data_IF_119228297416
#
_entry.id   IF_119228297416
#
_cell.length_a   1.000
_cell.length_b   1.000
_cell.length_c   1.000
_cell.angle_alpha   90.00
_cell.angle_beta   90.00
_cell.angle_gamma   90.00
#
_symmetry.space_group_name_H-M   'P 1'
#
loop_
_entity.id
_entity.type
_entity.pdbx_description
1 polymer ?
#
# COMPACT_ATOMS: atom_id res chain seq x y z
N UNK A 1 -28.08 -3.95 -6.95
CA UNK A 1 -26.98 -4.43 -8.12
C UNK A 1 -26.79 -3.29 -9.03
N UNK A 2 -25.39 -3.24 -9.87
CA UNK A 2 -24.57 -2.66 -10.32
C UNK A 2 -24.44 -1.24 -9.82
N UNK A 3 -24.84 -1.28 -8.71
CA UNK A 3 -23.91 0.46 -7.99
C UNK A 3 -22.72 0.41 -6.92
N UNK A 4 -22.17 1.17 -7.81
CA UNK A 4 -20.69 1.16 -7.37
C UNK A 4 -20.44 1.67 -5.58
N UNK A 5 -20.32 0.93 -5.04
CA UNK A 5 -19.59 1.10 -3.22
C UNK A 5 -17.77 1.19 -3.01
N UNK A 6 -17.91 2.40 -2.71
CA UNK A 6 -16.95 3.32 -2.16
C UNK A 6 -16.34 2.91 -0.25
N UNK A 7 -15.30 1.99 0.01
CA UNK A 7 -14.88 2.11 0.75
C UNK A 7 -13.21 2.86 0.99
N UNK A 8 -13.38 3.42 2.59
CA UNK A 8 -12.34 4.48 2.84
C UNK A 8 -11.86 3.86 4.24
N UNK A 9 -10.62 3.18 4.37
CA UNK A 9 -9.79 2.85 5.63
C UNK A 9 -8.28 3.59 5.92
N UNK A 10 -8.45 4.47 6.38
CA UNK A 10 -6.96 5.22 6.69
C UNK A 10 -6.88 6.36 7.95
N UNK A 11 -5.87 7.06 7.23
CA UNK A 11 -5.84 8.48 8.23
C UNK A 11 -5.54 9.86 6.92
N UNK A 12 -6.01 10.99 7.71
CA UNK A 12 -5.57 12.04 6.73
C UNK A 12 -4.30 12.45 7.48
N UNK A 13 -3.74 12.71 6.81
CA UNK A 13 -2.26 13.74 6.47
C UNK A 13 -2.44 15.28 6.42
N UNK A 14 -2.28 16.12 7.28
CA UNK A 14 -1.94 17.27 6.62
C UNK A 14 -0.52 18.01 6.44
N UNK A 15 -0.87 18.02 4.87
CA UNK A 15 0.16 18.74 4.32
C UNK A 15 0.10 20.64 3.57
N UNK A 16 1.46 21.17 4.37
CA UNK A 16 1.10 22.83 4.30
C UNK A 16 1.62 23.22 2.58
N UNK A 17 0.80 23.64 1.94
CA UNK A 17 0.90 24.43 0.34
C UNK A 17 1.45 25.71 0.32
N UNK A 18 2.31 26.55 -0.05
CA UNK A 18 2.52 27.62 0.22
C UNK A 18 1.51 28.15 -1.54
N UNK A 19 0.95 28.72 -1.48
CA UNK A 19 0.28 29.29 -3.27
C UNK A 19 1.02 30.46 -3.47
N UNK A 20 0.83 30.26 -4.99
CA UNK A 20 1.79 31.33 -5.99
C UNK A 20 1.64 32.63 -5.29
N UNK A 21 0.55 33.31 -4.82
CA UNK A 21 0.50 34.72 -3.84
C UNK A 21 1.20 34.65 -2.79
N UNK A 22 1.93 33.74 -2.44
CA UNK A 22 2.72 33.36 -1.01
C UNK A 22 1.71 32.97 0.26
N UNK A 23 0.49 32.78 0.37
CA UNK A 23 -0.64 32.36 1.37
C UNK A 23 -0.33 30.87 1.62
N UNK A 24 0.08 30.67 3.10
CA UNK A 24 -0.14 29.44 3.48
C UNK A 24 -1.55 28.83 3.25
N UNK A 25 -1.73 27.37 3.29
CA UNK A 25 -3.16 26.69 2.95
C UNK A 25 -2.76 25.34 3.98
N UNK A 26 -3.64 24.38 4.06
CA UNK A 26 -3.13 23.09 4.33
C UNK A 26 -4.21 22.54 3.63
N UNK A 27 -3.75 21.46 3.22
CA UNK A 27 -4.38 20.00 2.33
C UNK A 27 -4.45 19.35 3.14
N UNK A 28 -5.50 18.19 3.21
CA UNK A 28 -5.51 16.94 3.86
C UNK A 28 -5.30 16.00 2.73
N UNK A 29 -4.25 15.02 2.98
CA UNK A 29 -4.02 13.99 1.85
C UNK A 29 -4.86 12.66 2.82
N UNK A 30 -5.32 11.69 1.90
CA UNK A 30 -5.75 10.75 2.74
C UNK A 30 -4.70 9.49 2.33
N UNK A 31 -4.56 8.76 3.49
CA UNK A 31 -3.58 8.02 3.51
C UNK A 31 -4.31 6.71 3.92
N UNK A 32 -3.69 5.18 3.04
CA UNK A 32 -4.73 3.89 3.84
C UNK A 32 -5.11 3.44 2.90
N UNK A 33 -6.17 2.34 2.67
CA UNK A 33 -6.89 1.80 2.12
C UNK A 33 -8.02 2.64 1.69
N UNK A 34 -8.16 2.82 0.28
CA UNK A 34 -9.29 3.41 -0.64
C UNK A 34 -9.70 1.93 -1.67
N UNK A 35 -10.92 2.16 -1.87
CA UNK A 35 -11.73 0.85 -2.70
C UNK A 35 -12.87 0.59 -3.74
N UNK A 36 -12.91 1.18 -4.40
CA UNK A 36 -14.31 0.66 -5.86
C UNK A 36 -14.67 -0.24 -5.70
N UNK A 37 -15.91 -0.87 -5.52
CA UNK A 37 -16.65 -2.11 -6.03
C UNK A 37 -17.78 -2.01 -6.69
N UNK A 38 -18.18 -2.53 -7.87
CA UNK A 38 -19.46 -2.53 -8.41
C UNK A 38 -19.46 -4.02 -8.70
N UNK A 39 -20.44 -4.78 -8.09
CA UNK A 39 -21.05 -5.96 -8.54
C UNK A 39 -22.11 -5.86 -8.93
N UNK A 40 -22.18 -6.97 -9.81
CA UNK A 40 -22.53 -7.63 -11.16
C UNK A 40 -23.21 -8.92 -11.04
N UNK A 41 -25.08 -9.55 -10.96
CA UNK A 41 -25.33 -10.77 -10.96
C UNK A 41 -25.50 -11.02 -12.57
N UNK A 42 -24.83 -12.08 -12.50
CA UNK A 42 -25.49 -12.62 -14.37
C UNK A 42 -26.59 -13.33 -14.00
N UNK A 43 -26.75 -13.80 -15.06
CA UNK A 43 -27.99 -14.21 -15.30
C UNK A 43 -28.17 -16.21 -15.08
N UNK A 44 -26.45 -16.59 -15.45
CA UNK A 44 -25.90 -17.78 -14.75
C UNK A 44 -26.23 -18.31 -13.18
N UNK A 45 -26.68 -17.09 -12.46
CA UNK A 45 -26.50 -17.21 -10.77
C UNK A 45 -24.82 -16.81 -10.54
N UNK A 46 -23.93 -16.44 -11.36
CA UNK A 46 -22.46 -15.71 -10.92
C UNK A 46 -22.36 -14.23 -10.89
N UNK A 47 -21.83 -13.70 -10.01
CA UNK A 47 -21.74 -12.51 -9.38
C UNK A 47 -19.80 -11.93 -9.97
N UNK A 48 -19.96 -10.89 -10.95
CA UNK A 48 -18.89 -10.59 -11.10
C UNK A 48 -18.78 -8.82 -10.16
N UNK A 49 -17.63 -8.82 -10.30
CA UNK A 49 -17.33 -7.84 -9.12
C UNK A 49 -16.10 -6.93 -10.21
N UNK A 50 -15.89 -5.84 -10.34
CA UNK A 50 -14.62 -4.68 -10.54
C UNK A 50 -14.44 -4.00 -9.64
N UNK A 51 -13.40 -3.79 -9.14
CA UNK A 51 -12.89 -4.47 -7.81
C UNK A 51 -11.36 -3.57 -8.20
N UNK A 52 -11.49 -2.05 -7.65
CA UNK A 52 -10.58 -0.70 -7.77
C UNK A 52 -9.98 -0.35 -6.05
N UNK A 53 -9.03 -1.55 -5.86
CA UNK A 53 -8.17 -1.20 -4.50
C UNK A 53 -7.17 -0.03 -4.92
N UNK A 54 -6.90 1.14 -4.03
CA UNK A 54 -5.99 2.00 -3.69
C UNK A 54 -5.23 1.91 -2.77
N UNK A 55 -4.48 1.27 -2.24
CA UNK A 55 -3.30 2.06 -1.45
C UNK A 55 -2.52 2.79 -1.20
N UNK A 56 -2.23 3.61 -0.35
CA UNK A 56 -1.54 4.65 -0.35
C UNK A 56 -0.86 4.95 1.65
N UNK A 57 0.23 5.23 1.59
CA UNK A 57 1.55 5.13 3.12
C UNK A 57 2.51 5.91 2.68
N UNK A 58 2.71 6.33 3.79
CA UNK A 58 3.65 7.19 4.04
C UNK A 58 5.30 6.71 3.71
N UNK A 59 5.78 7.41 2.48
CA UNK A 59 7.72 6.87 2.46
C UNK A 59 8.13 7.44 3.82
N UNK A 60 9.38 6.39 3.74
CA UNK A 60 10.28 7.47 4.98
C UNK A 60 10.85 8.65 4.81
N UNK A 61 11.20 9.18 3.03
CA UNK A 61 11.88 10.28 2.61
C UNK A 61 10.95 11.27 2.82
N UNK A 62 11.56 12.38 2.97
CA UNK A 62 11.25 13.61 3.01
C UNK A 62 11.82 14.80 1.87
N UNK A 63 10.60 14.91 0.97
CA UNK A 63 11.04 15.46 -0.41
C UNK A 63 10.45 17.20 0.17
N UNK A 64 11.97 18.02 0.53
CA UNK A 64 11.45 19.36 0.62
C UNK A 64 10.87 19.55 2.05
N UNK A 65 10.36 18.72 3.03
CA UNK A 65 10.22 18.44 4.38
C UNK A 65 8.47 17.77 4.41
N UNK A 66 8.22 17.49 2.97
CA UNK A 66 6.79 17.31 2.91
C UNK A 66 7.07 15.59 2.79
N UNK A 67 6.34 14.45 3.40
CA UNK A 67 6.57 13.25 3.29
C UNK A 67 5.96 12.63 1.88
N UNK A 68 7.09 11.57 1.24
CA UNK A 68 6.71 10.92 0.19
C UNK A 68 5.42 9.97 0.21
N UNK A 69 4.52 9.98 -0.54
CA UNK A 69 3.30 9.10 -0.53
C UNK A 69 3.73 8.32 -1.57
N UNK A 70 3.74 7.21 -0.93
CA UNK A 70 3.67 5.20 -1.53
C UNK A 70 2.25 5.20 -2.39
N UNK A 71 1.65 4.90 -3.62
CA UNK A 71 0.43 4.78 -3.79
C UNK A 71 1.01 3.66 -4.63
N UNK A 72 -0.25 2.92 -4.51
CA UNK A 72 -0.44 1.24 -5.25
C UNK A 72 -2.11 1.16 -5.59
N UNK A 73 -2.27 1.10 -6.89
CA UNK A 73 -4.02 0.73 -7.32
C UNK A 73 -3.54 -0.60 -8.42
N UNK A 74 -4.63 -1.02 -8.45
CA UNK A 74 -4.85 -2.09 -9.19
C UNK A 74 -6.43 -2.51 -9.45
N UNK A 75 -6.61 -2.93 -10.97
CA UNK A 75 -7.71 -3.31 -11.31
C UNK A 75 -7.95 -4.49 -11.37
N UNK A 76 -9.10 -5.33 -10.63
CA UNK A 76 -9.18 -6.35 -10.82
C UNK A 76 -11.30 -6.72 -11.14
N UNK A 77 -11.13 -7.38 -12.21
CA UNK A 77 -12.55 -8.18 -12.21
C UNK A 77 -12.46 -9.47 -11.51
N UNK A 78 -13.20 -9.68 -10.85
CA UNK A 78 -13.66 -10.86 -9.92
C UNK A 78 -15.02 -11.58 -10.62
N UNK A 79 -15.27 -13.12 -10.78
CA UNK A 79 -16.43 -13.81 -10.92
C UNK A 79 -16.32 -15.21 -10.15
N UNK A 80 -17.39 -15.07 -9.16
CA UNK A 80 -17.46 -16.51 -8.36
C UNK A 80 -19.05 -16.75 -8.25
N UNK A 81 -18.82 -17.58 -7.29
CA UNK A 81 -20.37 -18.15 -7.23
C UNK A 81 -21.00 -17.15 -5.53
N UNK A 82 -22.10 -17.42 -5.32
CA UNK A 82 -22.74 -16.48 -4.44
C UNK A 82 -22.12 -17.31 -2.91
N UNK A 83 -21.69 -16.09 -2.01
CA UNK A 83 -21.32 -16.93 -0.97
C UNK A 83 -19.39 -17.90 -0.68
N UNK A 84 -19.25 -17.56 -2.35
CA UNK A 84 -17.68 -17.92 -2.16
C UNK A 84 -16.58 -16.67 -2.30
N UNK A 85 -15.53 -17.08 -1.07
CA UNK A 85 -14.46 -16.32 -1.38
C UNK A 85 -13.89 -16.22 -2.09
N UNK A 86 -13.23 -15.24 -2.82
CA UNK A 86 -12.41 -15.52 -3.71
C UNK A 86 -11.01 -14.61 -2.66
N UNK A 87 -9.88 -14.41 -2.81
CA UNK A 87 -8.41 -14.08 -3.00
C UNK A 87 -8.15 -13.58 -4.09
N UNK A 88 -8.01 -12.08 -4.05
CA UNK A 88 -7.44 -11.40 -5.19
C UNK A 88 -6.05 -11.20 -4.05
N UNK A 89 -4.88 -11.72 -5.21
CA UNK A 89 -3.59 -12.12 -4.47
C UNK A 89 -2.79 -10.96 -3.82
N UNK A 90 -1.61 -11.46 -2.89
CA UNK A 90 -1.02 -10.29 -2.07
C UNK A 90 -0.18 -9.60 -3.06
N UNK A 91 -0.26 -8.90 -2.15
CA UNK A 91 0.58 -7.18 -2.72
C UNK A 91 1.78 -7.24 -1.49
N UNK A 92 2.51 -7.94 -2.01
CA UNK A 92 4.21 -7.98 -1.28
C UNK A 92 5.39 -7.31 -2.03
N UNK A 93 5.11 -6.48 -0.64
CA UNK A 93 6.72 -5.71 -1.08
C UNK A 93 7.90 -5.89 0.13
N UNK A 94 9.31 -6.57 -0.05
CA UNK A 94 10.09 -6.35 0.50
C UNK A 94 10.93 -5.24 0.13
N UNK A 95 11.56 -4.49 1.05
CA UNK A 95 12.36 -4.08 1.67
C UNK A 95 13.31 -4.03 1.86
N UNK A 96 14.86 -4.20 1.54
CA UNK A 96 15.89 -4.64 2.03
C UNK A 96 17.02 -3.79 2.02
N UNK A 97 17.70 -2.72 3.20
CA UNK A 97 18.29 -1.77 2.99
C UNK A 97 19.43 -2.27 4.12
N UNK A 98 20.71 -2.68 3.20
CA UNK A 98 21.80 -3.22 3.90
C UNK A 98 23.09 -1.94 4.21
N UNK A 99 23.08 -1.49 5.12
CA UNK A 99 23.93 -0.35 5.36
C UNK A 99 25.70 -1.03 5.90
N UNK A 100 26.85 -0.80 5.35
CA UNK A 100 27.55 -1.41 5.76
C UNK A 100 28.37 -0.35 6.20
N UNK A 101 28.87 -0.09 7.25
CA UNK A 101 30.23 1.03 7.71
C UNK A 101 31.88 -0.12 7.95
N UNK A 102 33.10 0.11 7.51
CA UNK A 102 33.87 -0.42 7.81
C UNK A 102 35.28 0.64 7.78
N UNK A 103 35.80 0.60 8.97
CA UNK A 103 37.07 1.18 8.99
C UNK A 103 38.38 0.72 7.75
N UNK A 104 38.54 1.37 7.09
CA UNK A 104 39.52 1.29 6.24
C UNK A 104 41.19 0.71 6.87
N UNK A 105 41.50 -0.19 5.80
CA UNK A 105 42.27 -1.26 6.38
C UNK A 105 42.72 -2.50 7.58
N UNK A 106 41.57 -2.17 8.36
CA UNK A 106 41.02 -3.13 9.36
C UNK A 106 40.45 -4.22 9.12
N UNK A 107 39.31 -3.68 8.21
CA UNK A 107 38.30 -4.68 8.06
C UNK A 107 38.78 -5.91 7.68
N UNK A 108 39.95 -5.28 6.75
CA UNK A 108 40.71 -6.75 5.62
C UNK A 108 41.39 -7.71 6.12
N UNK A 109 41.67 -7.24 7.22
CA UNK A 109 42.71 -8.26 8.18
C UNK A 109 41.95 -9.51 8.28
N UNK A 110 42.64 -10.57 7.92
CA UNK A 110 41.72 -12.18 8.13
C UNK A 110 41.41 -12.89 9.71
N UNK A 111 40.61 -12.98 10.07
CA UNK A 111 40.18 -13.73 11.22
C UNK A 111 39.55 -12.25 12.12
N UNK A 112 39.99 -11.20 12.51
CA UNK A 112 39.78 -10.27 12.91
C UNK A 112 38.73 -8.90 12.20
N UNK A 113 38.66 -9.04 11.45
CA UNK A 113 38.01 -7.75 10.25
C UNK A 113 36.82 -7.95 10.30
N UNK A 114 36.42 -8.79 10.46
CA UNK A 114 34.66 -8.61 11.03
C UNK A 114 34.23 -7.90 12.71
N UNK A 115 35.28 -8.07 13.47
CA UNK A 115 35.33 -7.00 14.72
C UNK A 115 35.38 -5.33 13.97
N UNK A 116 35.71 -5.04 13.07
CA UNK A 116 36.28 -3.70 12.68
C UNK A 116 35.16 -3.04 11.23
N UNK A 117 33.93 -4.26 11.33
CA UNK A 117 32.69 -3.75 10.48
C UNK A 117 31.71 -3.38 11.40
N UNK A 118 30.74 -2.66 10.77
CA UNK A 118 29.34 -2.50 11.34
C UNK A 118 28.39 -2.60 10.04
N UNK A 119 27.80 -3.83 10.23
CA UNK A 119 26.24 -4.02 9.02
C UNK A 119 25.17 -3.75 10.02
N UNK A 120 24.62 -2.79 9.25
CA UNK A 120 22.85 -2.45 9.81
C UNK A 120 22.32 -2.76 8.50
N UNK A 121 21.27 -3.79 8.91
CA UNK A 121 20.13 -4.29 7.64
C UNK A 121 18.99 -3.67 8.89
N UNK A 122 18.14 -2.98 8.02
CA UNK A 122 16.86 -2.93 7.90
C UNK A 122 15.96 -3.90 6.74
N UNK A 123 15.00 -4.65 7.72
CA UNK A 123 14.30 -5.13 6.78
C UNK A 123 12.53 -4.68 6.78
N UNK A 124 11.83 -4.44 6.07
CA UNK A 124 10.41 -3.71 6.13
C UNK A 124 9.73 -4.54 4.98
N UNK A 125 8.55 -5.74 5.68
CA UNK A 125 8.16 -6.25 4.65
C UNK A 125 6.61 -5.80 5.26
N UNK A 126 5.84 -5.34 3.91
CA UNK A 126 4.19 -4.97 3.88
C UNK A 126 3.58 -6.14 2.90
N UNK A 127 2.56 -6.95 3.87
CA UNK A 127 1.74 -7.79 2.49
C UNK A 127 0.23 -7.66 2.92
N UNK A 128 -0.24 -7.33 1.45
CA UNK A 128 -1.92 -6.83 2.04
C UNK A 128 -2.91 -7.82 0.87
N UNK A 129 -3.70 -8.41 1.58
CA UNK A 129 -4.46 -9.31 1.13
C UNK A 129 -5.87 -9.27 1.18
N UNK A 130 -6.78 -9.30 -0.11
CA UNK A 130 -7.88 -8.86 -0.29
C UNK A 130 -8.64 -9.97 -0.22
N UNK A 131 -9.76 -10.25 0.71
CA UNK A 131 -10.65 -11.08 0.45
C UNK A 131 -12.07 -10.65 0.58
N UNK A 132 -12.68 -11.25 -0.44
CA UNK A 132 -13.71 -10.60 -1.07
C UNK A 132 -14.87 -11.72 -0.93
N UNK A 133 -16.05 -11.75 -0.17
CA UNK A 133 -17.04 -12.32 -0.19
C UNK A 133 -18.67 -11.85 -0.60
N UNK A 134 -19.57 -12.00 -2.28
CA UNK A 134 -20.22 -11.32 -1.78
C UNK A 134 -21.52 -12.56 -1.84
N UNK A 135 -22.61 -11.35 -0.65
CA UNK A 135 -23.89 -11.94 -0.35
C UNK A 135 -25.27 -10.96 -0.63
N UNK A 136 -26.18 -11.95 -1.44
CA UNK A 136 -27.45 -11.40 -1.43
C UNK A 136 -28.02 -11.25 -0.74
N UNK A 137 -28.46 -9.82 -0.63
CA UNK A 137 -29.19 -9.38 0.63
C UNK A 137 -30.76 -9.21 0.17
N UNK A 138 -31.40 -10.00 1.02
CA UNK A 138 -33.01 -10.12 0.73
C UNK A 138 -33.55 -9.09 1.54
N UNK A 139 -34.25 -7.76 1.03
CA UNK A 139 -34.72 -6.59 1.66
C UNK A 139 -36.07 -6.66 1.09
#
# INVERSE_FOLDING_TARGET
DGKEAKILSGSKIPIRIITPEGLETVEYRDVGLSMTITPRLSSDGLITMDVNPKIESLGEELIQGYPVINSREEKVTIRTNLDETVVIGGLITLEEIENIRKIPFLSNIPIFGELFKFTHTKSKKTEIVILITAHLLDY
#
